data_IF_832344217593
#
_entry.id   IF_832344217593
#
_cell.length_a   1.000
_cell.length_b   1.000
_cell.length_c   1.000
_cell.angle_alpha   90.00
_cell.angle_beta   90.00
_cell.angle_gamma   90.00
#
_symmetry.space_group_name_H-M   'P 1'
#
loop_
_entity.id
_entity.type
_entity.pdbx_description
1 polymer ?
#
# COMPACT_ATOMS: atom_id res chain seq x y z
N UNK A 1 -5.75 -27.81 -7.80
CA UNK A 1 -5.00 -27.06 -8.75
C UNK A 1 -3.34 -26.59 -8.13
N UNK A 2 -2.55 -27.23 -8.74
CA UNK A 2 -0.86 -26.85 -8.57
C UNK A 2 -0.26 -25.22 -8.12
N UNK A 3 0.35 -24.99 -7.24
CA UNK A 3 0.76 -24.12 -6.80
C UNK A 3 1.74 -22.72 -8.42
N UNK A 4 2.39 -23.97 -9.05
CA UNK A 4 2.73 -23.00 -9.96
C UNK A 4 2.30 -22.51 -10.89
N UNK A 5 0.80 -22.69 -11.27
CA UNK A 5 -0.15 -21.82 -11.81
C UNK A 5 -0.32 -20.64 -11.62
N UNK A 6 -0.89 -20.15 -10.41
CA UNK A 6 -1.02 -19.44 -9.37
C UNK A 6 0.15 -17.96 -9.64
N UNK A 7 1.45 -18.66 -9.75
CA UNK A 7 2.67 -17.48 -9.58
C UNK A 7 2.81 -17.00 -11.14
N UNK A 8 2.06 -17.51 -12.17
CA UNK A 8 2.11 -17.12 -13.64
C UNK A 8 0.91 -15.94 -14.03
N UNK A 9 0.09 -16.54 -13.01
CA UNK A 9 -1.29 -15.52 -13.30
C UNK A 9 -1.36 -13.97 -13.03
N UNK A 10 -0.13 -13.74 -11.70
CA UNK A 10 -0.09 -12.56 -10.93
C UNK A 10 -0.90 -12.58 -9.78
N UNK A 11 -0.47 -12.16 -8.46
CA UNK A 11 -1.47 -12.37 -7.57
C UNK A 11 -1.66 -10.82 -7.22
N UNK A 12 -2.65 -9.84 -6.54
CA UNK A 12 -3.20 -9.02 -6.83
C UNK A 12 -3.84 -8.70 -5.11
N UNK A 13 -3.46 -8.03 -4.13
CA UNK A 13 -4.55 -7.50 -2.52
C UNK A 13 -5.49 -6.51 -3.20
N UNK A 14 -6.80 -6.36 -3.07
CA UNK A 14 -7.50 -5.33 -2.63
C UNK A 14 -8.04 -5.18 -1.28
N UNK A 15 -7.78 -3.88 -0.97
CA UNK A 15 -8.38 -3.52 0.70
C UNK A 15 -9.63 -2.79 0.45
N UNK A 16 -10.36 -2.98 1.15
CA UNK A 16 -11.74 -1.62 1.73
C UNK A 16 -12.00 -1.40 2.49
N UNK A 17 -11.62 -0.53 2.94
CA UNK A 17 -11.80 -0.05 4.40
C UNK A 17 -13.51 0.38 4.88
N UNK A 18 -14.02 0.77 4.04
CA UNK A 18 -15.46 0.48 4.43
C UNK A 18 -16.26 -0.19 4.19
N UNK A 19 -16.10 -1.38 3.18
CA UNK A 19 -16.52 -3.15 3.80
C UNK A 19 -15.82 -3.78 5.06
N UNK A 20 -14.57 -3.58 5.37
CA UNK A 20 -13.40 -3.84 5.98
C UNK A 20 -12.92 -5.19 5.50
N UNK A 21 -13.06 -5.50 4.33
CA UNK A 21 -12.55 -6.57 3.46
C UNK A 21 -11.22 -6.74 2.53
N UNK A 22 -10.71 -7.56 2.49
CA UNK A 22 -9.67 -7.77 2.13
C UNK A 22 -9.65 -8.95 0.72
N UNK A 23 -10.06 -8.54 -0.68
CA UNK A 23 -10.18 -9.24 -1.66
C UNK A 23 -8.60 -9.85 -2.24
N UNK A 24 -8.52 -10.69 -2.38
CA UNK A 24 -7.48 -12.00 -3.57
C UNK A 24 -7.95 -12.07 -4.61
N UNK A 25 -7.13 -11.30 -5.89
CA UNK A 25 -6.73 -11.66 -7.22
C UNK A 25 -6.06 -12.02 -7.72
N UNK A 26 -6.68 -13.42 -8.61
CA UNK A 26 -5.72 -14.02 -9.08
C UNK A 26 -5.64 -13.91 -10.67
N UNK A 27 -4.69 -13.50 -11.37
CA UNK A 27 -5.07 -12.97 -13.21
C UNK A 27 -6.07 -12.44 -13.57
N UNK A 28 -6.52 -11.06 -12.14
CA UNK A 28 -7.17 -10.39 -12.25
C UNK A 28 -8.98 -10.83 -11.74
N UNK A 29 -8.66 -12.32 -11.45
CA UNK A 29 -9.95 -12.69 -10.97
C UNK A 29 -10.15 -13.04 -9.65
N UNK A 30 -11.46 -12.52 -8.74
CA UNK A 30 -11.28 -12.72 -7.74
C UNK A 30 -11.24 -14.22 -7.08
N UNK A 31 -10.36 -14.44 -6.51
CA UNK A 31 -10.57 -16.12 -5.97
C UNK A 31 -10.78 -15.97 -4.00
N UNK A 32 -10.35 -14.81 -3.58
CA UNK A 32 -10.59 -15.19 -2.17
C UNK A 32 -11.51 -13.71 -1.78
N UNK A 33 -12.12 -13.74 -0.80
CA UNK A 33 -12.57 -12.56 0.30
C UNK A 33 -12.28 -12.84 1.88
N UNK A 34 -11.87 -12.20 2.62
CA UNK A 34 -11.50 -12.14 4.48
C UNK A 34 -11.59 -10.95 4.72
N UNK A 35 -12.91 -10.97 6.09
CA UNK A 35 -12.94 -9.97 6.69
C UNK A 35 -11.67 -9.35 7.42
N UNK A 36 -11.68 -8.08 8.14
CA UNK A 36 -10.13 -7.41 8.32
C UNK A 36 -10.61 -6.63 8.73
N UNK A 37 -9.39 -6.05 10.30
CA UNK A 37 -9.57 -4.64 11.12
C UNK A 37 -9.09 -3.62 9.96
N UNK A 38 -9.12 -2.33 10.31
CA UNK A 38 -8.48 -1.17 9.35
C UNK A 38 -8.63 -0.46 10.55
N UNK A 39 -7.65 0.68 10.83
CA UNK A 39 -7.66 1.69 11.38
C UNK A 39 -8.34 2.81 11.94
N UNK A 40 -8.61 3.30 12.59
CA UNK A 40 -9.56 4.19 13.20
C UNK A 40 -9.71 5.32 12.65
N UNK A 41 -10.76 5.86 12.52
CA UNK A 41 -11.00 7.14 11.54
C UNK A 41 -9.80 8.40 12.28
N UNK A 42 -9.68 8.28 13.33
CA UNK A 42 -8.24 9.21 13.22
C UNK A 42 -6.45 8.86 13.01
N UNK A 43 -6.86 7.25 13.09
CA UNK A 43 -5.44 6.73 12.38
C UNK A 43 -5.88 5.84 10.63
N UNK A 44 -6.23 6.25 10.28
CA UNK A 44 -6.80 5.36 9.01
C UNK A 44 -6.15 4.57 8.50
N UNK A 45 -6.24 3.63 8.03
CA UNK A 45 -5.27 3.29 6.81
C UNK A 45 -5.19 3.26 5.79
N UNK A 46 -4.24 4.19 5.19
CA UNK A 46 -3.97 5.74 4.07
C UNK A 46 -4.41 4.26 2.79
N UNK A 47 -4.96 5.09 1.95
CA UNK A 47 -5.25 4.88 0.92
C UNK A 47 -4.21 4.70 -0.27
N UNK A 48 -4.25 4.28 -1.17
CA UNK A 48 -3.34 4.21 -2.20
C UNK A 48 -2.62 3.12 -2.55
N UNK A 49 -2.05 2.67 -3.58
CA UNK A 49 -1.26 1.60 -4.50
C UNK A 49 0.08 1.13 -3.67
N UNK A 50 0.67 0.43 -3.35
CA UNK A 50 1.53 -0.48 -2.66
C UNK A 50 1.67 -1.79 -3.27
N UNK A 51 2.89 -1.92 -2.19
CA UNK A 51 3.28 -3.48 -2.44
C UNK A 51 3.95 -3.82 -1.24
N UNK A 52 3.75 -5.53 -1.20
CA UNK A 52 4.80 -5.91 0.02
C UNK A 52 6.13 -6.15 -0.24
N UNK A 53 6.54 -5.71 0.59
CA UNK A 53 8.42 -5.58 1.01
C UNK A 53 8.77 -6.23 2.11
N UNK A 54 8.23 -6.90 2.94
CA UNK A 54 8.81 -7.82 3.91
C UNK A 54 7.76 -8.70 3.96
N UNK A 55 8.27 -9.91 4.63
CA UNK A 55 7.45 -11.14 5.25
C UNK A 55 7.48 -12.00 6.05
N UNK A 56 7.21 -11.74 7.60
CA UNK A 56 7.70 -12.60 8.98
C UNK A 56 6.81 -13.62 9.38
N UNK A 57 7.27 -15.14 9.54
CA UNK A 57 6.26 -16.04 9.87
C UNK A 57 6.76 -15.77 12.03
N UNK A 58 5.59 -15.75 12.78
CA UNK A 58 5.47 -15.80 13.79
C UNK A 58 6.18 -14.52 14.71
N UNK A 59 5.44 -13.65 14.09
CA UNK A 59 6.10 -12.08 14.84
C UNK A 59 5.49 -12.01 16.21
N UNK A 60 4.48 -12.73 16.64
CA UNK A 60 3.49 -12.59 17.93
C UNK A 60 3.08 -11.47 18.41
N UNK A 61 2.92 -11.36 19.46
CA UNK A 61 1.98 -10.18 20.42
C UNK A 61 0.93 -9.79 19.55
N UNK A 62 1.22 -8.68 19.64
CA UNK A 62 -0.56 -7.85 18.86
C UNK A 62 -0.76 -8.22 17.09
N UNK A 63 0.91 -8.55 16.63
CA UNK A 63 1.12 -8.84 15.17
C UNK A 63 0.35 -10.14 15.04
N UNK A 64 0.44 -11.02 15.88
CA UNK A 64 -0.16 -12.52 15.86
C UNK A 64 0.57 -13.37 14.89
N UNK A 65 0.27 -14.68 13.97
CA UNK A 65 0.70 -15.29 13.22
C UNK A 65 1.87 -14.83 12.22
N UNK A 66 1.24 -14.07 11.58
CA UNK A 66 1.69 -13.19 10.24
C UNK A 66 2.27 -12.15 9.90
N UNK A 67 3.12 -11.72 9.70
CA UNK A 67 3.27 -10.12 9.19
C UNK A 67 3.74 -9.87 7.86
N UNK A 68 3.10 -8.82 6.69
CA UNK A 68 3.58 -8.98 5.60
C UNK A 68 3.38 -7.13 5.54
N UNK A 69 4.63 -6.69 5.46
CA UNK A 69 4.88 -5.41 5.31
C UNK A 69 4.34 -4.96 4.08
N UNK A 70 4.03 -3.41 4.21
CA UNK A 70 3.60 -2.73 2.88
C UNK A 70 4.59 -1.13 2.84
N UNK A 71 4.92 -1.07 1.65
CA UNK A 71 5.84 0.01 1.41
C UNK A 71 5.10 1.65 1.67
N UNK A 72 4.08 1.62 2.75
CA UNK A 72 3.63 2.87 2.82
C UNK A 72 4.66 3.71 3.33
N UNK A 73 4.74 5.47 2.58
CA UNK A 73 5.46 5.84 3.42
C UNK A 73 5.14 6.62 4.61
N UNK A 74 6.00 7.20 5.64
CA UNK A 74 5.98 7.65 6.58
C UNK A 74 5.10 6.42 8.24
N UNK A 75 5.66 5.35 7.86
CA UNK A 75 5.31 4.18 9.21
C UNK A 75 5.56 3.06 8.66
N UNK A 76 5.34 2.11 9.60
CA UNK A 76 5.51 0.52 9.73
C UNK A 76 4.40 -0.13 9.41
N UNK A 77 3.44 0.20 8.36
CA UNK A 77 2.47 -0.54 8.35
C UNK A 77 2.51 -1.89 7.68
N UNK A 78 1.55 -2.85 7.66
CA UNK A 78 1.60 -3.70 7.25
C UNK A 78 0.06 -5.14 7.24
N UNK A 79 -0.17 -6.05 6.63
CA UNK A 79 -1.45 -6.57 6.58
C UNK A 79 -0.45 -7.95 7.71
N UNK A 80 -1.65 -8.00 9.03
CA UNK A 80 -1.09 -9.08 9.70
C UNK A 80 -1.83 -9.61 10.73
N UNK A 81 -1.76 -10.89 11.26
CA UNK A 81 -2.52 -11.64 11.99
C UNK A 81 -3.27 -10.58 13.72
N UNK A 82 -3.95 -11.17 14.21
CA UNK A 82 -3.69 -10.63 16.12
C UNK A 82 -3.82 -11.38 16.84
N UNK A 83 -3.56 -11.08 18.31
CA UNK A 83 -3.76 -11.93 19.15
C UNK A 83 -5.45 -11.41 19.96
N UNK A 84 -5.85 -10.49 19.26
CA UNK A 84 -7.48 -9.86 19.35
C UNK A 84 -8.41 -10.32 18.29
N UNK A 85 -8.94 -11.30 18.52
CA UNK A 85 -9.71 -11.75 17.01
C UNK A 85 -11.17 -11.26 17.09
N UNK A 86 -11.71 -10.32 18.23
CA UNK A 86 -12.82 -9.56 18.22
C UNK A 86 -12.69 -8.03 17.44
N UNK A 87 -11.07 -7.86 17.32
CA UNK A 87 -10.78 -6.69 16.38
C UNK A 87 -11.41 -6.82 14.54
N UNK A 88 -11.06 -7.63 14.59
CA UNK A 88 -11.44 -7.87 12.48
C UNK A 88 -12.82 -7.40 12.26
N UNK A 89 -13.24 -6.85 11.57
CA UNK A 89 -14.41 -6.36 11.30
C UNK A 89 -14.61 -5.50 11.87
N UNK A 90 -13.56 -4.33 12.13
CA UNK A 90 -13.35 -3.22 12.89
C UNK A 90 -12.45 -1.96 12.50
N UNK A 91 -13.25 -0.81 12.98
CA UNK A 91 -12.20 0.24 12.90
C UNK A 91 -11.23 0.31 13.97
N UNK A 92 -10.32 -0.03 13.89
CA UNK A 92 -9.47 -0.41 15.42
C UNK A 92 -7.90 -0.58 15.54
N UNK A 93 -7.41 -0.51 14.40
CA UNK A 93 -5.59 -0.68 14.54
C UNK A 93 -5.37 1.19 14.02
N UNK A 94 -4.04 1.56 14.36
CA UNK A 94 -3.03 2.58 14.07
C UNK A 94 -2.96 2.34 12.49
N UNK A 95 -3.38 1.86 11.29
CA UNK A 95 -3.66 2.11 10.41
C UNK A 95 -3.15 1.02 9.46
N UNK A 96 -2.62 -0.41 10.16
CA UNK A 96 -2.24 -1.63 9.62
C UNK A 96 -3.75 -2.68 9.85
N UNK A 97 -3.46 -3.49 8.46
CA UNK A 97 -4.44 -4.09 8.11
C UNK A 97 -4.26 -5.48 8.95
N UNK A 98 -5.52 -5.79 9.89
CA UNK A 98 -5.78 -6.90 10.81
C UNK A 98 -6.23 -8.21 10.02
N UNK A 99 -5.46 -9.05 10.12
CA UNK A 99 -6.28 -10.65 9.93
C UNK A 99 -6.63 -11.61 11.23
N UNK A 100 -7.55 -12.17 11.31
CA UNK A 100 -7.72 -13.78 11.98
C UNK A 100 -6.59 -14.47 12.00
N UNK A 101 -5.34 -14.57 12.50
CA UNK A 101 -3.91 -15.46 12.11
C UNK A 101 -4.60 -17.21 11.30
N UNK A 102 -5.77 -17.62 11.16
CA UNK A 102 -5.82 -18.61 10.40
C UNK A 102 -5.53 -18.26 9.00
N UNK A 103 -6.79 -16.88 8.50
CA UNK A 103 -6.89 -16.43 7.60
C UNK A 103 -5.37 -15.70 7.15
N UNK A 104 -4.36 -15.21 7.88
CA UNK A 104 -3.38 -15.03 7.64
C UNK A 104 -2.17 -16.05 7.19
N UNK A 105 -2.40 -17.22 7.89
CA UNK A 105 -1.31 -18.36 7.31
C UNK A 105 -1.90 -18.75 6.53
N UNK A 106 -3.28 -18.40 6.10
CA UNK A 106 -3.60 -19.35 4.33
C UNK A 106 -3.08 -18.46 3.26
N UNK A 107 -3.38 -17.09 3.55
CA UNK A 107 -2.93 -16.25 2.78
C UNK A 107 -1.28 -15.58 2.22
N UNK A 108 -0.73 -15.91 3.49
CA UNK A 108 0.75 -16.01 3.51
C UNK A 108 1.36 -16.81 2.75
N UNK A 109 1.78 -17.93 2.21
CA UNK A 109 2.25 -18.70 1.49
C UNK A 109 1.76 -18.42 -0.06
N UNK A 110 0.52 -17.87 -0.65
CA UNK A 110 0.25 -17.20 -1.64
C UNK A 110 0.94 -16.03 -2.39
N UNK A 111 0.99 -15.26 -1.26
CA UNK A 111 1.82 -13.68 -1.60
C UNK A 111 3.18 -13.40 -1.56
N UNK A 112 3.61 -13.53 -2.81
CA UNK A 112 5.23 -13.05 -3.11
C UNK A 112 5.71 -11.20 -2.75
N UNK A 113 6.89 -11.34 -1.88
CA UNK A 113 7.37 -9.94 -1.75
C UNK A 113 7.31 -9.25 -3.15
N UNK A 114 6.86 -7.76 -3.47
CA UNK A 114 6.27 -7.54 -4.63
C UNK A 114 5.00 -7.12 -4.73
N UNK A 115 4.00 -8.30 -4.39
CA UNK A 115 2.76 -8.60 -4.74
C UNK A 115 1.80 -7.17 -4.64
N UNK A 116 1.48 -6.37 -5.15
CA UNK A 116 0.64 -5.75 -5.70
C UNK A 116 -0.47 -5.59 -4.57
N UNK A 117 -0.99 -4.36 -3.75
CA UNK A 117 -1.69 -4.52 -2.89
C UNK A 117 -2.25 -2.64 -2.95
N UNK A 118 -3.69 -2.82 -3.04
CA UNK A 118 -4.30 -1.41 -3.57
C UNK A 118 -5.39 -1.45 -2.16
N UNK A 119 -5.28 -0.20 -1.50
CA UNK A 119 -6.41 0.47 -0.55
C UNK A 119 -6.87 1.83 -1.24
N UNK A 120 -8.37 0.96 -0.79
CA UNK A 120 -9.33 2.09 -1.84
C UNK A 120 -9.47 3.17 -0.65
N UNK A 121 -9.81 4.52 -1.14
CA UNK A 121 -10.06 6.05 -0.77
C UNK A 121 -11.43 5.41 -0.62
N UNK A 122 -11.36 6.30 0.98
CA UNK A 122 -13.15 6.65 1.58
C UNK A 122 -13.06 7.53 1.70
N UNK A 123 -14.34 8.39 1.47
CA UNK A 123 -14.35 9.59 1.67
C UNK A 123 -14.97 9.57 3.32
N UNK A 124 -14.60 10.80 4.13
CA UNK A 124 -14.40 11.18 5.50
C UNK A 124 -14.01 10.12 6.14
N UNK A 125 -13.56 9.08 5.86
CA UNK A 125 -12.44 8.18 6.49
C UNK A 125 -10.90 8.51 6.01
N UNK A 126 -10.65 8.42 4.51
CA UNK A 126 -9.52 9.15 4.68
C UNK A 126 -9.36 10.86 4.48
N UNK A 127 -9.98 11.42 4.89
CA UNK A 127 -10.16 13.02 4.93
C UNK A 127 -9.65 13.67 6.02
N UNK A 128 -10.05 13.11 7.40
CA UNK A 128 -8.75 13.92 8.45
C UNK A 128 -7.73 14.10 8.17
N UNK A 129 -7.00 14.42 7.73
CA UNK A 129 -5.79 14.20 7.57
C UNK A 129 -5.08 13.79 6.35
N UNK A 130 -4.96 14.18 5.73
CA UNK A 130 -3.40 13.81 4.40
C UNK A 130 -4.22 12.87 3.17
N UNK A 131 -4.30 13.17 2.00
CA UNK A 131 -4.08 12.59 0.99
C UNK A 131 -5.57 12.51 0.35
N UNK A 132 -5.86 13.37 -0.74
CA UNK A 132 -7.22 13.18 -1.62
C UNK A 132 -6.70 11.87 -2.12
N UNK A 133 -8.16 11.36 -2.62
CA UNK A 133 -8.38 9.93 -3.33
C UNK A 133 -7.65 9.54 -4.82
N UNK A 134 -6.62 8.64 -4.69
CA UNK A 134 -5.99 8.50 -6.39
C UNK A 134 -7.47 7.80 -7.08
N UNK A 135 -7.37 8.75 -8.42
CA UNK A 135 -8.64 7.56 -9.39
C UNK A 135 -8.94 6.32 -9.78
N UNK A 136 -9.97 6.43 -10.50
CA UNK A 136 -10.50 4.69 -10.39
C UNK A 136 -9.30 4.08 -11.17
N UNK A 137 -9.42 2.06 -11.28
CA UNK A 137 -8.49 1.86 -11.79
C UNK A 137 -8.82 1.60 -13.21
N UNK A 138 -7.79 1.96 -13.90
CA UNK A 138 -7.87 2.12 -15.18
C UNK A 138 -6.50 3.37 -16.02
N UNK A 139 -6.01 3.64 -15.36
CA UNK A 139 -4.63 4.79 -15.53
C UNK A 139 -3.68 4.26 -14.54
N UNK A 140 -2.93 3.64 -14.41
CA UNK A 140 -1.60 3.25 -14.04
C UNK A 140 -0.40 4.06 -14.77
N UNK A 141 0.35 5.21 -13.98
CA UNK A 141 1.84 5.37 -15.19
C UNK A 141 2.08 4.09 -15.88
N UNK A 142 3.10 4.44 -17.26
CA UNK A 142 3.37 3.75 -17.50
C UNK A 142 4.53 3.55 -16.82
N UNK A 143 5.08 2.26 -16.94
CA UNK A 143 5.99 1.28 -16.39
C UNK A 143 7.20 1.49 -16.34
N UNK A 144 7.77 2.80 -17.05
CA UNK A 144 8.94 3.13 -17.55
C UNK A 144 9.15 4.57 -16.26
N UNK A 145 9.79 4.36 -15.27
CA UNK A 145 10.36 5.39 -14.33
C UNK A 145 11.78 5.54 -14.10
N UNK A 146 12.72 6.97 -13.56
CA UNK A 146 13.84 6.51 -12.97
C UNK A 146 13.29 7.14 -11.41
N UNK A 147 14.08 6.43 -10.26
CA UNK A 147 13.59 7.12 -9.21
C UNK A 147 14.76 7.71 -8.21
N UNK A 148 14.52 9.36 -7.98
CA UNK A 148 15.60 10.01 -7.42
C UNK A 148 15.23 9.86 -5.99
N UNK A 149 16.39 9.57 -4.94
CA UNK A 149 16.14 10.00 -3.41
C UNK A 149 16.13 11.57 -3.03
N UNK A 150 15.36 12.34 -2.46
CA UNK A 150 15.73 14.04 -2.04
C UNK A 150 17.64 13.79 -0.94
N UNK A 151 18.11 14.87 -1.29
CA UNK A 151 19.10 15.13 -1.22
C UNK A 151 18.84 16.34 -0.59
N UNK A 152 19.93 16.80 0.95
CA UNK A 152 20.12 18.35 1.16
C UNK A 152 20.17 19.35 0.09
N UNK A 153 19.32 19.92 -0.15
CA UNK A 153 19.29 21.34 -1.07
C UNK A 153 18.79 20.85 -2.53
N UNK A 154 18.13 19.82 -2.68
CA UNK A 154 17.27 19.46 -3.57
C UNK A 154 16.02 20.58 -4.07
N UNK A 155 15.54 20.64 -5.43
CA UNK A 155 14.04 21.42 -5.48
C UNK A 155 13.39 20.86 -6.79
N UNK A 156 12.45 20.10 -7.10
CA UNK A 156 12.07 19.89 -7.74
C UNK A 156 12.30 20.48 -9.02
N UNK A 157 13.02 21.67 -8.95
CA UNK A 157 12.95 22.15 -10.76
C UNK A 157 14.68 21.73 -11.08
N UNK A 158 15.13 21.99 -9.78
CA UNK A 158 17.11 21.00 -9.76
C UNK A 158 16.61 20.14 -10.07
N UNK A 159 16.22 19.07 -9.65
CA UNK A 159 16.01 17.73 -10.21
C UNK A 159 15.35 17.16 -11.62
N UNK A 160 14.08 18.06 -11.70
CA UNK A 160 13.69 18.01 -13.29
C UNK A 160 14.79 18.47 -14.41
N UNK A 161 15.57 19.52 -13.95
CA UNK A 161 17.02 19.86 -14.78
C UNK A 161 17.93 19.12 -14.84
N UNK A 162 18.19 18.08 -14.06
CA UNK A 162 19.32 17.27 -13.79
C UNK A 162 18.78 16.03 -14.27
N UNK A 163 17.38 15.46 -14.53
CA UNK A 163 17.03 14.29 -15.24
C UNK A 163 16.44 14.88 -17.05
N UNK A 164 16.17 15.84 -16.91
CA UNK A 164 16.22 16.52 -18.65
C UNK A 164 14.54 16.18 -18.52
N UNK A 165 13.66 16.73 -17.53
CA UNK A 165 12.08 16.05 -17.37
C UNK A 165 11.35 17.73 -17.48
N UNK A 166 10.60 18.33 -17.86
CA UNK A 166 9.56 19.00 -17.41
C UNK A 166 9.60 19.42 -15.86
N UNK A 167 9.42 20.51 -15.58
CA UNK A 167 9.07 20.47 -13.97
C UNK A 167 7.54 20.19 -14.06
N UNK A 168 6.19 20.64 -15.09
CA UNK A 168 5.15 19.97 -14.87
C UNK A 168 4.98 18.30 -15.06
N UNK A 169 5.86 18.14 -16.11
CA UNK A 169 5.79 16.43 -16.14
C UNK A 169 6.21 16.15 -14.77
N UNK A 170 7.19 16.19 -14.17
CA UNK A 170 7.60 15.91 -12.94
C UNK A 170 6.69 16.17 -11.41
N UNK A 171 5.89 17.35 -11.77
CA UNK A 171 4.51 17.18 -10.24
C UNK A 171 3.49 16.28 -11.08
N UNK A 172 3.19 16.25 -12.35
CA UNK A 172 2.13 15.46 -12.39
C UNK A 172 2.40 13.71 -12.35
N UNK A 173 3.69 13.46 -12.56
CA UNK A 173 4.39 12.39 -11.92
C UNK A 173 4.39 12.13 -10.41
N UNK A 174 5.03 13.25 -9.73
CA UNK A 174 4.70 13.18 -8.45
C UNK A 174 3.66 14.04 -7.43
N UNK A 175 2.44 13.92 -7.45
CA UNK A 175 1.50 14.74 -7.15
C UNK A 175 1.78 14.88 -5.21
N UNK A 176 2.76 15.91 -4.87
CA UNK A 176 3.08 16.60 -3.60
C UNK A 176 2.32 17.25 -2.98
N UNK A 177 2.07 16.98 -2.13
CA UNK A 177 1.10 18.29 -0.87
C UNK A 177 1.64 19.46 -0.91
N UNK A 178 2.86 19.77 -0.99
CA UNK A 178 3.60 21.06 -0.89
C UNK A 178 4.88 20.59 -2.19
N UNK A 179 5.02 21.07 -3.25
CA UNK A 179 5.68 21.00 -4.39
C UNK A 179 7.16 21.68 -4.03
N UNK A 180 7.03 23.00 -3.44
CA UNK A 180 8.09 23.47 -2.59
C UNK A 180 9.09 23.29 -1.40
N UNK A 181 8.39 22.01 -0.88
CA UNK A 181 9.11 21.24 0.10
C UNK A 181 9.08 19.98 0.40
N UNK A 182 10.45 19.77 -0.02
CA UNK A 182 10.90 18.77 -0.56
C UNK A 182 11.25 17.99 0.95
N UNK A 183 11.56 17.21 1.63
CA UNK A 183 12.19 16.22 2.84
C UNK A 183 13.43 15.27 2.46
N UNK A 184 14.21 16.02 2.75
CA UNK A 184 15.43 14.76 2.82
C UNK A 184 15.36 13.50 3.21
N UNK A 185 15.66 12.32 1.34
CA UNK A 185 15.14 11.22 2.01
C UNK A 185 14.02 10.73 1.51
N UNK A 186 12.87 11.75 0.72
CA UNK A 186 11.99 11.14 0.03
C UNK A 186 12.01 10.78 -1.24
N UNK A 187 11.48 10.59 -1.50
CA UNK A 187 11.57 9.46 -3.20
C UNK A 187 10.75 10.68 -3.90
N UNK A 188 11.66 10.77 -4.96
CA UNK A 188 10.42 11.70 -6.60
C UNK A 188 10.88 10.71 -7.50
N UNK A 189 10.20 10.35 -8.43
CA UNK A 189 9.33 9.41 -10.02
C UNK A 189 9.85 10.25 -10.47
N UNK A 190 10.94 9.73 -11.17
CA UNK A 190 11.50 10.80 -12.83
C UNK A 190 10.58 10.16 -13.78
N UNK A 191 9.46 10.63 -14.44
CA UNK A 191 8.79 10.15 -16.00
C UNK A 191 9.89 10.14 -16.80
N UNK A 192 9.76 8.95 -17.84
CA UNK A 192 10.69 9.14 -19.07
C UNK A 192 9.86 9.28 -19.95
#
# INVERSE_FOLDING_TARGET
MTDAKMYRAGIELFINPQTRQLSVYVGGQLSKTYPVGVGKSSTPTPAGDYKVVNKVTNPGGVLGSRWMGLNIPGGNYGIHGTNNPSSIGKLVSLGCIRMHNQNAEELFPQVPVGTPVRIAAVPGYNQKGGAAPKPAPGSGPPLDHTVHVVRPGDTLWKIAREYNVSLDALLAANPLADPDRLEVGQTIYIPK
#
